data_IF_593084972478
#
_entry.id   IF_593084972478
#
_cell.length_a   1.000
_cell.length_b   1.000
_cell.length_c   1.000
_cell.angle_alpha   90.00
_cell.angle_beta   90.00
_cell.angle_gamma   90.00
#
_symmetry.space_group_name_H-M   'P 1'
#
loop_
_entity.id
_entity.type
_entity.pdbx_description
1 polymer ?
#
# COMPACT_ATOMS: atom_id res chain seq x y z
N UNK A 1 47.23 -7.09 48.14
CA UNK A 1 47.53 -7.07 46.42
C UNK A 1 46.17 -7.45 45.98
N UNK A 2 45.15 -6.59 46.26
CA UNK A 2 43.61 -6.20 46.33
C UNK A 2 43.63 -6.17 44.70
N UNK A 3 42.80 -7.46 44.39
CA UNK A 3 42.11 -7.50 42.57
C UNK A 3 41.22 -6.86 42.76
N UNK A 4 40.35 -5.88 42.29
CA UNK A 4 38.97 -5.45 42.26
C UNK A 4 38.12 -6.42 40.73
N UNK A 5 37.12 -7.07 41.19
CA UNK A 5 36.54 -7.33 39.98
C UNK A 5 35.62 -6.60 39.14
N UNK A 6 35.90 -6.51 37.90
CA UNK A 6 34.92 -5.42 37.27
C UNK A 6 33.39 -6.10 36.75
N UNK A 7 32.63 -5.97 37.18
CA UNK A 7 31.50 -5.98 36.73
C UNK A 7 30.80 -5.56 35.42
N UNK A 8 30.97 -6.61 34.42
CA UNK A 8 30.50 -5.84 32.82
C UNK A 8 28.95 -6.01 32.63
N UNK A 9 28.24 -4.96 32.60
CA UNK A 9 27.03 -4.56 32.73
C UNK A 9 27.01 -5.06 30.96
N UNK A 10 26.13 -6.15 30.90
CA UNK A 10 25.49 -6.12 29.67
C UNK A 10 24.47 -5.27 29.33
N UNK A 11 24.39 -4.30 28.20
CA UNK A 11 23.28 -3.05 28.00
C UNK A 11 22.31 -3.98 26.83
N UNK A 12 21.52 -4.69 26.98
CA UNK A 12 20.64 -5.21 25.75
C UNK A 12 20.17 -4.10 25.55
N UNK A 13 20.00 -3.06 23.72
CA UNK A 13 19.69 -2.64 23.20
C UNK A 13 18.21 -3.44 22.45
N UNK A 14 17.70 -3.31 22.95
CA UNK A 14 16.26 -3.23 22.45
C UNK A 14 16.05 -2.41 21.16
N UNK A 15 16.39 -2.77 20.11
CA UNK A 15 15.69 -1.97 19.07
C UNK A 15 14.18 -2.13 18.06
N UNK A 16 13.14 -1.28 19.37
CA UNK A 16 12.23 -1.05 18.74
C UNK A 16 12.22 -0.50 17.13
N UNK A 17 11.79 -1.66 16.57
CA UNK A 17 11.46 -1.18 15.07
C UNK A 17 10.12 -0.23 14.96
N UNK A 18 10.03 0.74 14.96
CA UNK A 18 8.75 1.24 15.11
C UNK A 18 7.93 1.20 13.51
N UNK A 19 7.17 0.40 13.27
CA UNK A 19 6.42 0.31 11.97
C UNK A 19 6.02 1.21 11.74
N UNK A 20 6.11 2.84 11.13
CA UNK A 20 5.26 3.57 10.27
C UNK A 20 4.19 2.83 9.24
N UNK A 21 3.07 2.79 9.06
CA UNK A 21 2.34 2.07 8.16
C UNK A 21 3.24 2.80 6.90
N UNK A 22 3.62 2.49 5.84
CA UNK A 22 4.37 2.80 4.67
C UNK A 22 2.77 4.00 4.07
N UNK A 23 3.30 5.48 3.75
CA UNK A 23 2.05 6.05 3.09
C UNK A 23 2.05 5.40 1.90
N UNK A 24 0.25 4.89 1.43
CA UNK A 24 -0.34 4.08 0.27
C UNK A 24 0.17 5.35 -0.57
N UNK A 25 1.44 5.69 -1.52
CA UNK A 25 1.44 5.87 -2.38
C UNK A 25 0.16 5.58 -3.36
N UNK A 26 -0.23 6.35 -3.67
CA UNK A 26 -1.67 6.34 -4.98
C UNK A 26 -0.50 6.32 -6.31
N UNK A 27 -0.88 5.58 -7.06
CA UNK A 27 -0.06 5.83 -8.21
C UNK A 27 -0.32 7.06 -8.71
N UNK A 28 0.27 8.53 -9.29
CA UNK A 28 -0.67 9.44 -10.52
C UNK A 28 0.43 9.01 -11.44
N UNK A 29 -0.43 8.90 -12.09
CA UNK A 29 -0.33 8.45 -13.60
C UNK A 29 -0.40 9.65 -14.15
N UNK A 30 0.48 10.25 -14.73
CA UNK A 30 0.59 11.67 -15.74
C UNK A 30 0.33 11.04 -17.24
N UNK A 31 -0.64 12.09 -17.34
CA UNK A 31 -0.95 11.86 -19.30
C UNK A 31 0.67 11.56 -19.93
N UNK A 32 0.68 10.51 -20.61
CA UNK A 32 1.48 10.11 -21.50
C UNK A 32 1.98 11.38 -22.97
N UNK A 33 3.46 11.22 -22.96
CA UNK A 33 3.79 12.33 -24.02
C UNK A 33 4.38 11.97 -25.14
N UNK A 34 4.41 12.05 -26.03
CA UNK A 34 5.07 12.01 -27.62
C UNK A 34 6.67 11.45 -26.83
N UNK A 35 6.76 10.17 -26.91
CA UNK A 35 8.33 9.88 -26.23
C UNK A 35 9.05 9.15 -27.13
N UNK A 36 10.63 9.65 -27.46
CA UNK A 36 11.75 8.86 -28.28
C UNK A 36 12.79 8.19 -27.70
N UNK A 37 12.68 7.01 -27.98
CA UNK A 37 13.90 6.20 -27.65
C UNK A 37 14.79 5.96 -28.55
N UNK A 38 16.09 6.14 -28.06
CA UNK A 38 17.62 5.52 -28.86
C UNK A 38 17.87 4.89 -28.68
N UNK A 39 18.63 3.59 -29.55
CA UNK A 39 19.35 2.80 -29.94
C UNK A 39 20.60 3.11 -28.65
N UNK A 40 21.41 2.13 -28.27
CA UNK A 40 22.81 2.45 -27.91
C UNK A 40 24.21 3.15 -28.74
N UNK A 41 24.06 2.84 -29.80
CA UNK A 41 24.73 3.37 -30.64
C UNK A 41 24.45 4.80 -31.49
N UNK A 42 23.10 4.88 -30.83
CA UNK A 42 22.83 6.56 -31.46
C UNK A 42 22.13 6.53 -32.64
N UNK A 43 22.13 5.40 -33.46
CA UNK A 43 22.24 5.29 -35.19
C UNK A 43 20.76 4.89 -35.40
N UNK A 44 20.22 4.55 -34.40
CA UNK A 44 18.06 3.89 -35.00
C UNK A 44 17.43 4.97 -33.21
N UNK A 45 16.15 5.29 -33.45
CA UNK A 45 15.54 5.73 -32.71
C UNK A 45 13.81 5.38 -32.59
N UNK A 46 13.08 4.96 -31.87
CA UNK A 46 11.60 4.53 -32.07
C UNK A 46 11.23 5.67 -30.90
N UNK A 47 9.98 6.49 -31.95
CA UNK A 47 9.32 7.78 -31.32
C UNK A 47 7.92 7.33 -30.89
N UNK A 48 7.62 7.11 -29.63
CA UNK A 48 6.31 6.74 -29.71
C UNK A 48 5.17 8.04 -29.26
N UNK A 49 3.81 7.68 -30.05
CA UNK A 49 2.96 8.66 -29.96
C UNK A 49 1.75 7.66 -29.39
N UNK A 50 1.49 8.31 -28.10
CA UNK A 50 0.28 8.10 -27.22
C UNK A 50 -1.18 8.41 -27.93
N UNK A 51 -1.96 7.38 -27.85
CA UNK A 51 -3.63 7.64 -28.01
C UNK A 51 -3.37 8.93 -27.42
N UNK A 52 -4.49 9.75 -27.96
CA UNK A 52 -5.27 10.93 -26.87
C UNK A 52 -6.05 10.70 -25.78
N UNK A 53 -6.13 11.13 -24.64
CA UNK A 53 -7.10 10.70 -24.23
C UNK A 53 -7.26 11.93 -23.54
N UNK A 54 -8.67 12.28 -23.43
CA UNK A 54 -9.73 13.27 -22.42
C UNK A 54 -9.17 13.71 -21.32
N UNK A 55 -8.76 12.74 -20.21
CA UNK A 55 -8.35 12.79 -18.99
C UNK A 55 -8.22 11.61 -18.59
N UNK A 56 -7.03 11.69 -17.62
CA UNK A 56 -7.12 10.79 -16.90
C UNK A 56 -7.75 9.84 -15.68
N UNK A 57 -9.05 10.91 -15.48
CA UNK A 57 -10.14 10.74 -14.68
C UNK A 57 -11.37 9.95 -15.81
N UNK A 58 -11.52 10.13 -17.32
CA UNK A 58 -12.18 9.96 -17.99
C UNK A 58 -11.46 8.27 -18.47
N UNK A 59 -10.76 7.99 -18.81
CA UNK A 59 -10.26 6.77 -19.00
C UNK A 59 -10.41 6.26 -17.81
N UNK A 60 -9.83 6.17 -16.29
CA UNK A 60 -10.73 4.73 -15.93
C UNK A 60 -11.61 5.14 -15.41
N UNK A 61 -12.77 6.47 -15.26
CA UNK A 61 -13.85 5.83 -15.26
C UNK A 61 -14.71 4.77 -16.16
N UNK A 62 -14.54 4.83 -17.42
CA UNK A 62 -14.29 4.39 -18.69
C UNK A 62 -14.18 2.89 -18.57
N UNK A 63 -13.00 2.68 -17.34
CA UNK A 63 -12.48 1.34 -17.43
C UNK A 63 -13.32 0.97 -16.36
N UNK A 64 -13.57 1.20 -15.10
CA UNK A 64 -14.65 0.93 -14.36
C UNK A 64 -15.80 0.39 -15.05
N UNK A 65 -16.57 1.41 -16.59
CA UNK A 65 -17.49 1.53 -17.04
C UNK A 65 -17.44 0.47 -18.06
N UNK A 66 -16.39 -0.11 -18.23
CA UNK A 66 -16.26 -1.18 -19.32
C UNK A 66 -16.37 -0.53 -20.88
N UNK A 67 -16.25 0.56 -20.64
CA UNK A 67 -16.65 1.06 -21.97
C UNK A 67 -15.33 1.58 -22.78
N UNK A 68 -14.52 0.93 -24.18
CA UNK A 68 -13.34 1.41 -24.80
C UNK A 68 -13.84 1.65 -26.10
N UNK A 69 -13.00 2.53 -26.73
CA UNK A 69 -11.48 2.54 -25.99
C UNK A 69 -11.60 4.01 -24.91
N UNK A 70 -11.22 3.22 -23.31
CA UNK A 70 -11.44 4.23 -22.19
C UNK A 70 -10.43 5.47 -22.20
N UNK A 71 -11.42 6.96 -22.18
CA UNK A 71 -10.94 7.78 -21.95
C UNK A 71 -10.95 8.59 -23.28
N UNK A 72 -11.06 7.81 -24.45
CA UNK A 72 -11.40 8.50 -25.72
C UNK A 72 -11.54 9.72 -26.20
N UNK A 73 -10.89 10.54 -26.31
CA UNK A 73 -10.43 12.09 -26.74
C UNK A 73 -11.35 12.48 -28.20
N UNK A 74 -12.34 12.68 -28.12
CA UNK A 74 -13.31 12.81 -29.47
C UNK A 74 -12.31 13.20 -30.72
N UNK A 75 -12.68 12.71 -31.82
CA UNK A 75 -11.73 13.17 -33.08
C UNK A 75 -10.11 12.77 -33.13
N UNK A 76 -9.91 12.52 -32.45
CA UNK A 76 -8.44 11.65 -32.32
C UNK A 76 -8.02 10.60 -32.36
N UNK A 77 -6.95 10.13 -32.23
CA UNK A 77 -6.00 8.94 -32.61
C UNK A 77 -6.88 8.07 -31.82
N UNK A 78 -7.28 6.55 -32.11
CA UNK A 78 -8.09 5.76 -31.37
C UNK A 78 -6.52 4.27 -30.79
N UNK A 79 -5.66 4.57 -31.16
CA UNK A 79 -4.65 4.29 -30.61
C UNK A 79 -2.94 4.55 -30.95
N UNK A 80 -2.12 3.78 -29.82
CA UNK A 80 -1.14 4.53 -29.97
C UNK A 80 -0.16 4.36 -31.46
N UNK A 81 1.15 4.66 -31.52
CA UNK A 81 1.67 4.79 -32.88
C UNK A 81 3.17 4.85 -32.32
N UNK A 82 3.76 3.99 -33.05
CA UNK A 82 5.26 4.19 -32.95
C UNK A 82 5.93 4.28 -34.30
N UNK A 83 6.90 4.78 -34.43
CA UNK A 83 8.03 5.46 -35.70
C UNK A 83 9.34 4.97 -35.29
N UNK A 84 9.78 4.02 -36.09
CA UNK A 84 10.98 3.53 -35.94
C UNK A 84 11.90 4.21 -36.89
N UNK A 85 12.89 5.17 -37.04
CA UNK A 85 13.96 5.28 -38.11
C UNK A 85 15.28 5.34 -37.67
N UNK A 86 16.39 5.22 -38.64
CA UNK A 86 17.57 4.62 -39.00
C UNK A 86 17.92 6.72 -39.37
N UNK A 87 19.53 6.27 -38.23
CA UNK A 87 20.44 7.55 -39.26
C UNK A 87 21.32 7.30 -40.50
N UNK A 88 21.11 7.68 -41.24
CA UNK A 88 21.36 7.56 -42.69
C UNK A 88 22.16 8.60 -43.21
N UNK A 89 23.27 9.23 -43.75
CA UNK A 89 23.71 10.10 -44.36
C UNK A 89 23.24 11.41 -43.11
N UNK A 90 23.07 11.33 -41.90
CA UNK A 90 23.28 12.39 -41.16
C UNK A 90 21.73 12.60 -41.41
N UNK A 91 21.01 12.01 -41.86
CA UNK A 91 19.17 12.30 -41.55
C UNK A 91 18.74 10.84 -41.20
N UNK A 92 17.08 11.47 -40.25
CA UNK A 92 16.04 10.15 -39.55
C UNK A 92 15.78 9.67 -41.24
N UNK A 93 15.74 8.69 -41.59
CA UNK A 93 14.84 8.14 -42.52
C UNK A 93 14.09 7.09 -41.58
N UNK A 94 12.43 7.36 -42.17
CA UNK A 94 11.84 6.48 -41.51
C UNK A 94 11.62 4.64 -42.27
N UNK A 95 11.98 3.68 -40.97
CA UNK A 95 11.95 2.55 -41.44
C UNK A 95 10.76 1.94 -42.02
N UNK A 96 9.50 2.22 -40.69
CA UNK A 96 8.34 1.86 -40.44
C UNK A 96 7.55 2.55 -39.07
N UNK A 97 5.94 2.59 -39.73
CA UNK A 97 5.34 4.00 -38.89
C UNK A 97 4.27 3.15 -38.41
N UNK A 98 3.91 2.49 -37.50
CA UNK A 98 2.50 1.64 -37.04
C UNK A 98 2.20 1.72 -35.76
N UNK A 99 1.02 1.08 -36.18
CA UNK A 99 -0.19 1.37 -34.75
C UNK A 99 1.04 0.50 -33.70
N UNK A 100 0.85 0.46 -32.35
CA UNK A 100 1.40 -0.50 -31.16
C UNK A 100 0.18 -1.47 -30.74
N UNK A 101 0.68 -1.90 -30.27
CA UNK A 101 -0.31 -3.03 -29.13
C UNK A 101 -0.39 -2.20 -27.87
N UNK A 102 0.06 -1.21 -27.64
CA UNK A 102 0.03 -0.83 -26.13
C UNK A 102 -1.66 0.03 -26.17
N UNK A 103 -2.21 0.34 -25.19
CA UNK A 103 -3.58 0.90 -25.51
C UNK A 103 -3.79 2.54 -25.36
N UNK A 104 -2.74 2.91 -24.62
CA UNK A 104 -2.48 4.10 -24.61
C UNK A 104 -0.79 4.51 -24.68
N UNK A 105 -0.38 4.00 -24.54
CA UNK A 105 1.41 4.03 -24.99
C UNK A 105 2.14 3.11 -23.63
N UNK A 106 3.54 2.57 -24.34
CA UNK A 106 4.14 1.83 -23.22
C UNK A 106 4.50 2.75 -22.46
N UNK A 107 5.62 1.88 -21.53
CA UNK A 107 5.84 2.47 -20.10
C UNK A 107 7.46 3.05 -20.73
N UNK A 108 8.15 2.25 -21.26
CA UNK A 108 9.41 2.07 -21.81
C UNK A 108 9.06 1.62 -23.25
N UNK A 109 10.40 1.86 -23.89
CA UNK A 109 10.60 1.29 -25.11
C UNK A 109 12.31 0.51 -25.18
N UNK A 110 12.70 -0.03 -26.11
CA UNK A 110 14.30 0.16 -26.19
C UNK A 110 14.34 -0.60 -27.73
N UNK A 111 15.12 0.06 -28.62
CA UNK A 111 15.48 -0.67 -30.23
C UNK A 111 16.57 -0.81 -30.43
N UNK A 112 17.06 -1.61 -31.17
CA UNK A 112 18.48 -2.47 -31.38
C UNK A 112 18.81 -1.64 -32.41
N UNK A 113 20.32 -1.56 -32.61
CA UNK A 113 21.19 -0.80 -33.08
C UNK A 113 21.21 -0.61 -34.58
N UNK A 114 20.39 -2.02 -35.07
CA UNK A 114 20.75 -2.22 -36.71
C UNK A 114 18.96 -1.68 -37.19
N UNK A 115 18.23 -1.12 -35.88
CA UNK A 115 16.62 -0.91 -36.13
C UNK A 115 16.12 -2.41 -36.62
N UNK A 116 15.91 -3.51 -36.85
CA UNK A 116 15.60 -4.32 -36.93
C UNK A 116 14.42 -4.79 -35.72
N UNK A 117 14.62 -4.39 -34.82
CA UNK A 117 13.83 -4.72 -33.47
C UNK A 117 13.78 -3.97 -32.90
N UNK A 118 12.14 -3.22 -32.07
CA UNK A 118 11.86 -2.52 -30.98
C UNK A 118 10.66 -3.56 -30.06
N UNK A 119 11.16 -2.97 -28.93
CA UNK A 119 10.57 -3.80 -27.80
C UNK A 119 10.17 -2.69 -26.88
N UNK A 120 8.76 -2.81 -26.48
CA UNK A 120 8.02 -2.14 -25.49
C UNK A 120 7.71 -2.83 -24.24
N UNK A 121 7.55 -1.98 -23.16
CA UNK A 121 7.43 -2.62 -22.00
C UNK A 121 6.13 -1.70 -21.08
N UNK A 122 5.25 -2.59 -20.55
CA UNK A 122 3.86 -2.14 -19.97
C UNK A 122 2.98 -1.48 -20.61
N UNK A 123 2.19 -1.28 -20.29
CA UNK A 123 1.19 -0.90 -20.48
C UNK A 123 0.75 0.94 -19.62
N UNK A 124 0.77 2.12 -20.00
CA UNK A 124 0.55 3.37 -19.51
C UNK A 124 0.06 3.45 -17.99
N UNK A 125 -0.63 2.95 -18.15
CA UNK A 125 -2.00 2.59 -16.44
C UNK A 125 -1.23 1.39 -15.74
N UNK A 126 -0.93 0.59 -16.32
CA UNK A 126 -0.67 -1.06 -15.38
C UNK A 126 0.94 -1.68 -15.49
N UNK A 127 1.69 -0.88 -14.57
CA UNK A 127 3.04 -1.92 -14.69
C UNK A 127 3.51 -3.24 -14.15
N UNK A 128 3.35 -4.09 -15.31
CA UNK A 128 3.07 -5.81 -14.77
C UNK A 128 2.10 -6.15 -15.05
N UNK A 129 0.67 -6.21 -15.19
CA UNK A 129 -0.27 -6.11 -15.48
C UNK A 129 -0.74 -6.05 -17.16
N UNK A 130 -1.71 -6.96 -17.55
CA UNK A 130 -2.44 -7.31 -19.00
C UNK A 130 -1.45 -7.92 -19.78
N UNK A 131 -2.09 -8.12 -21.00
CA UNK A 131 -1.30 -8.50 -22.33
C UNK A 131 -0.11 -8.31 -22.56
N UNK A 132 0.61 -6.80 -22.41
CA UNK A 132 1.10 -6.37 -23.15
C UNK A 132 2.48 -5.84 -22.10
N UNK A 133 2.79 -6.72 -21.30
CA UNK A 133 4.00 -6.53 -20.52
C UNK A 133 5.15 -6.28 -21.30
N UNK A 134 5.49 -6.96 -22.48
CA UNK A 134 6.41 -6.87 -23.18
C UNK A 134 5.72 -7.43 -24.80
N UNK A 135 6.20 -6.33 -25.64
CA UNK A 135 6.07 -6.26 -27.08
C UNK A 135 6.96 -6.12 -27.49
N UNK A 136 6.98 -7.69 -28.77
CA UNK A 136 8.31 -7.73 -29.57
C UNK A 136 8.03 -7.14 -30.95
N UNK A 137 8.70 -5.96 -31.61
CA UNK A 137 8.05 -5.78 -33.24
C UNK A 137 9.44 -6.12 -33.79
N UNK A 138 9.09 -6.48 -35.03
CA UNK A 138 10.33 -7.03 -36.00
C UNK A 138 10.53 -5.97 -37.01
N UNK A 139 11.20 -6.44 -38.17
CA UNK A 139 11.93 -5.51 -38.62
C UNK A 139 10.86 -4.36 -40.01
N UNK A 140 9.76 -5.64 -40.12
CA UNK A 140 8.40 -4.26 -40.43
C UNK A 140 7.37 -3.30 -40.03
N UNK A 141 8.01 -3.68 -38.72
CA UNK A 141 6.92 -2.65 -37.56
C UNK A 141 5.96 -3.81 -37.37
N UNK A 142 5.91 -5.26 -37.68
CA UNK A 142 4.75 -6.42 -37.33
C UNK A 142 4.98 -6.33 -35.88
N UNK A 143 3.83 -6.76 -35.07
CA UNK A 143 4.10 -7.82 -33.79
C UNK A 143 4.81 -9.09 -34.24
N UNK A 144 5.54 -9.14 -33.54
CA UNK A 144 5.98 -10.72 -33.58
C UNK A 144 5.58 -11.73 -32.33
N UNK A 145 5.27 -10.58 -31.10
CA UNK A 145 5.17 -11.08 -29.35
C UNK A 145 4.21 -10.65 -28.90
N UNK A 146 3.41 -10.76 -28.03
CA UNK A 146 3.12 -9.77 -27.13
C UNK A 146 2.96 -10.95 -25.64
N UNK A 147 3.61 -10.39 -24.89
CA UNK A 147 3.31 -11.31 -23.74
C UNK A 147 3.41 -10.84 -22.38
N UNK A 148 2.84 -11.46 -21.61
CA UNK A 148 1.77 -10.87 -20.21
C UNK A 148 2.88 -11.48 -18.91
N UNK A 149 3.15 -11.02 -17.79
CA UNK A 149 4.03 -10.88 -16.80
C UNK A 149 3.96 -12.76 -16.62
N UNK A 150 2.81 -12.91 -16.74
CA UNK A 150 2.95 -14.74 -16.27
C UNK A 150 3.41 -15.80 -17.54
N UNK A 151 3.80 -15.12 -19.30
CA UNK A 151 4.04 -15.70 -19.97
C UNK A 151 5.99 -15.76 -19.44
N UNK A 152 6.54 -15.03 -18.68
CA UNK A 152 7.92 -14.93 -18.30
C UNK A 152 7.72 -15.47 -17.04
N UNK A 153 6.87 -15.30 -16.03
CA UNK A 153 7.55 -15.68 -14.98
C UNK A 153 6.40 -16.65 -14.04
N UNK A 154 6.02 -17.77 -13.21
CA UNK A 154 4.91 -18.19 -12.48
C UNK A 154 4.29 -17.66 -11.69
N UNK A 155 3.38 -17.90 -11.52
CA UNK A 155 2.21 -16.80 -10.90
C UNK A 155 2.35 -17.03 -9.23
N UNK A 156 2.87 -17.81 -8.85
CA UNK A 156 3.50 -17.30 -6.90
C UNK A 156 4.34 -16.86 -7.14
N UNK A 157 5.58 -16.82 -8.33
CA UNK A 157 6.30 -15.96 -8.14
C UNK A 157 5.87 -14.36 -8.41
N UNK A 158 4.81 -14.25 -9.24
CA UNK A 158 4.28 -12.80 -9.38
C UNK A 158 3.66 -12.23 -7.87
N UNK A 159 3.28 -13.08 -7.52
CA UNK A 159 2.03 -12.86 -6.04
C UNK A 159 3.29 -12.44 -5.13
N UNK A 160 4.28 -12.76 -5.01
CA UNK A 160 5.80 -13.09 -3.95
C UNK A 160 6.06 -11.54 -4.79
N UNK A 161 6.39 -11.16 -5.59
CA UNK A 161 6.68 -9.49 -6.28
C UNK A 161 6.09 -8.25 -5.15
N UNK A 162 6.63 -7.58 -4.76
CA UNK A 162 6.38 -6.02 -4.25
C UNK A 162 5.37 -5.62 -5.57
N UNK A 163 4.06 -4.88 -4.73
CA UNK A 163 2.86 -4.17 -5.67
C UNK A 163 1.87 -3.71 -5.04
N UNK A 164 1.55 -2.49 -5.94
CA UNK A 164 0.11 -1.89 -5.66
C UNK A 164 -0.84 -2.17 -6.05
N UNK A 165 -2.15 -1.45 -6.64
CA UNK A 165 -2.80 -1.89 -7.21
C UNK A 165 -3.02 -1.57 -9.17
N UNK A 166 -1.89 -0.71 -9.16
CA UNK A 166 -2.02 -0.39 -10.36
C UNK A 166 -0.28 -1.20 -11.09
N UNK A 167 0.36 -1.12 -10.01
CA UNK A 167 2.19 -1.37 -10.21
C UNK A 167 2.86 -2.59 -9.44
N UNK A 168 3.33 -3.48 -10.26
CA UNK A 168 3.97 -4.31 -9.79
C UNK A 168 5.78 -4.41 -9.95
N UNK A 169 6.40 -4.28 -9.03
CA UNK A 169 7.83 -4.25 -9.10
C UNK A 169 8.57 -5.51 -10.06
N UNK A 170 8.43 -5.29 -10.96
CA UNK A 170 8.90 -6.95 -11.78
C UNK A 170 10.30 -6.87 -12.10
N UNK A 171 11.04 -5.79 -13.17
CA UNK A 171 12.05 -5.87 -13.69
C UNK A 171 12.99 -4.39 -13.05
N UNK A 172 14.13 -4.94 -13.80
CA UNK A 172 15.14 -4.02 -14.21
C UNK A 172 14.81 -3.48 -15.45
N UNK A 173 16.29 -2.49 -16.06
CA UNK A 173 16.55 -2.50 -17.20
C UNK A 173 16.37 -2.56 -18.11
N UNK A 174 15.98 -3.59 -18.86
CA UNK A 174 16.21 -3.63 -20.23
C UNK A 174 17.32 -3.91 -21.32
N UNK A 175 17.91 -5.03 -21.79
CA UNK A 175 18.59 -4.61 -22.93
C UNK A 175 18.44 -5.67 -23.98
N UNK A 176 19.14 -5.33 -25.06
CA UNK A 176 19.94 -6.54 -25.95
C UNK A 176 20.76 -7.46 -25.67
N UNK A 177 21.02 -8.31 -26.16
CA UNK A 177 22.15 -9.74 -25.98
C UNK A 177 23.16 -8.83 -26.78
N UNK A 178 24.23 -9.10 -26.64
CA UNK A 178 25.74 -8.95 -27.24
C UNK A 178 25.35 -9.54 -28.69
N UNK A 179 24.90 -10.43 -29.57
CA UNK A 179 24.60 -11.33 -30.55
C UNK A 179 23.26 -10.68 -31.20
N UNK A 180 22.32 -9.75 -30.32
CA UNK A 180 21.62 -9.09 -31.23
C UNK A 180 20.74 -9.73 -31.28
N UNK A 181 20.15 -11.06 -30.91
CA UNK A 181 19.12 -12.15 -30.97
C UNK A 181 18.38 -12.22 -29.97
N UNK A 182 18.56 -11.44 -29.04
CA UNK A 182 17.89 -11.58 -27.46
C UNK A 182 17.38 -10.03 -26.94
N UNK A 183 16.28 -10.29 -26.35
CA UNK A 183 16.00 -8.66 -25.34
C UNK A 183 16.56 -9.45 -24.10
N UNK A 184 17.16 -9.40 -22.56
CA UNK A 184 17.89 -9.90 -21.82
C UNK A 184 16.64 -8.33 -20.60
N UNK A 185 16.11 -8.95 -20.09
CA UNK A 185 15.09 -8.81 -18.89
C UNK A 185 15.55 -9.20 -17.71
N UNK A 186 16.28 -8.44 -17.07
CA UNK A 186 16.52 -8.73 -15.27
C UNK A 186 15.01 -8.66 -14.66
N UNK A 187 14.73 -9.62 -14.13
CA UNK A 187 13.75 -9.83 -13.12
C UNK A 187 13.82 -9.56 -11.92
N UNK A 188 13.13 -8.51 -11.19
CA UNK A 188 13.43 -8.47 -9.23
C UNK A 188 13.14 -9.61 -8.73
N UNK A 189 13.59 -10.00 -7.95
CA UNK A 189 13.69 -11.13 -6.71
C UNK A 189 12.91 -10.53 -5.74
N UNK A 190 12.03 -11.65 -5.58
CA UNK A 190 10.64 -11.35 -4.28
C UNK A 190 11.35 -10.88 -3.15
N UNK A 191 10.94 -9.50 -2.28
CA UNK A 191 11.97 -9.11 -1.23
C UNK A 191 10.71 -8.50 0.15
N UNK A 192 10.88 -8.56 1.03
CA UNK A 192 10.16 -8.02 2.39
C UNK A 192 9.84 -6.86 2.15
N UNK A 193 8.85 -6.24 1.03
CA UNK A 193 8.80 -4.33 0.83
C UNK A 193 9.22 -4.18 -0.29
N UNK A 194 8.73 -2.61 -0.09
CA UNK A 194 9.65 -1.69 -1.72
C UNK A 194 10.73 -1.74 -1.06
N UNK A 195 11.63 -2.37 -2.42
CA UNK A 195 12.99 -1.99 -2.62
C UNK A 195 13.55 -1.21 -3.92
N UNK A 196 14.54 -0.14 -3.71
CA UNK A 196 14.62 0.91 -4.67
C UNK A 196 15.20 0.19 -5.93
N UNK A 197 15.93 -0.44 -5.48
CA UNK A 197 17.40 -1.22 -6.38
C UNK A 197 17.25 -2.58 -6.15
N UNK A 198 16.25 -3.70 -6.72
CA UNK A 198 16.04 -5.14 -6.30
C UNK A 198 17.22 -5.58 -6.65
N UNK A 199 17.52 -6.92 -6.20
CA UNK A 199 18.34 -7.86 -6.69
C UNK A 199 17.56 -8.40 -7.94
N UNK A 200 18.31 -9.02 -8.68
CA UNK A 200 17.48 -9.38 -10.25
C UNK A 200 18.07 -10.71 -10.91
N UNK A 201 17.52 -11.21 -11.25
CA UNK A 201 17.95 -12.21 -12.45
C UNK A 201 17.15 -12.25 -13.94
N UNK A 202 18.43 -12.63 -15.11
CA UNK A 202 17.93 -12.34 -16.21
C UNK A 202 17.71 -13.38 -16.95
N UNK A 203 16.20 -13.11 -17.77
CA UNK A 203 15.47 -13.84 -18.69
C UNK A 203 15.79 -13.09 -19.47
N UNK A 204 16.35 -14.06 -20.57
CA UNK A 204 16.19 -13.88 -22.08
C UNK A 204 15.25 -14.08 -23.05
N UNK A 205 14.71 -13.50 -23.83
CA UNK A 205 13.59 -13.89 -24.65
C UNK A 205 14.11 -13.63 -26.16
N UNK A 206 13.70 -14.34 -27.02
CA UNK A 206 14.21 -14.60 -28.46
C UNK A 206 13.72 -13.28 -29.41
N UNK A 207 13.70 -12.83 -30.08
CA UNK A 207 13.18 -12.06 -30.88
C UNK A 207 12.41 -12.41 -31.87
N UNK A 208 12.97 -13.34 -32.55
CA UNK A 208 12.20 -14.07 -33.46
C UNK A 208 10.61 -14.58 -33.06
N UNK A 209 11.00 -15.40 -32.02
CA UNK A 209 9.93 -16.27 -31.34
C UNK A 209 9.16 -15.78 -30.52
N UNK A 210 9.90 -14.97 -29.29
CA UNK A 210 8.76 -14.14 -28.15
C UNK A 210 9.59 -15.59 -27.03
N UNK A 211 10.28 -16.42 -27.37
CA UNK A 211 10.18 -17.73 -26.75
C UNK A 211 10.97 -17.33 -25.09
N UNK A 212 10.84 -17.38 -24.07
CA UNK A 212 11.33 -16.77 -22.75
C UNK A 212 12.27 -17.67 -22.42
N UNK A 213 13.27 -18.28 -21.47
CA UNK A 213 14.13 -18.98 -20.83
C UNK A 213 15.24 -18.39 -19.71
N UNK A 214 15.73 -18.24 -18.76
CA UNK A 214 16.52 -18.03 -17.95
C UNK A 214 18.06 -18.22 -18.77
N UNK A 215 18.70 -16.72 -18.56
CA UNK A 215 20.22 -17.00 -19.22
C UNK A 215 20.82 -17.59 -17.80
N UNK A 216 20.82 -17.86 -16.97
CA UNK A 216 21.33 -18.67 -15.68
C UNK A 216 20.38 -19.48 -15.00
N UNK A 217 20.00 -20.73 -15.18
CA UNK A 217 19.05 -21.60 -14.69
C UNK A 217 19.63 -21.93 -13.22
N UNK A 218 20.50 -22.34 -12.91
CA UNK A 218 20.80 -21.83 -11.73
C UNK A 218 20.29 -20.89 -10.62
N UNK A 219 20.94 -19.61 -10.82
CA UNK A 219 20.53 -18.15 -10.31
C UNK A 219 19.02 -18.19 -10.61
N UNK A 220 18.17 -18.49 -11.78
CA UNK A 220 16.77 -18.61 -11.84
C UNK A 220 15.95 -19.42 -10.66
N UNK A 221 16.55 -20.54 -10.23
CA UNK A 221 15.70 -21.63 -9.44
C UNK A 221 16.21 -21.07 -7.89
N UNK A 222 17.55 -20.34 -7.38
CA UNK A 222 17.57 -19.61 -6.18
C UNK A 222 16.56 -18.59 -6.23
N UNK A 223 15.98 -17.72 -7.10
CA UNK A 223 15.10 -16.74 -7.33
C UNK A 223 13.93 -17.27 -7.29
N UNK A 224 13.59 -18.50 -7.42
CA UNK A 224 12.13 -19.21 -7.48
C UNK A 224 11.63 -20.03 -5.97
N UNK A 225 13.19 -19.80 -5.34
CA UNK A 225 13.08 -20.40 -4.16
C UNK A 225 12.58 -19.28 -2.95
N UNK A 226 13.39 -17.90 -3.43
CA UNK A 226 13.41 -17.15 -2.45
C UNK A 226 12.06 -16.29 -2.82
N UNK A 227 11.15 -16.33 -3.99
CA UNK A 227 9.95 -15.78 -4.18
C UNK A 227 8.91 -16.97 -3.17
N UNK A 228 8.95 -18.51 -3.17
CA UNK A 228 8.37 -19.12 -2.78
C UNK A 228 8.52 -18.80 -0.84
N UNK A 229 9.69 -18.68 -0.71
CA UNK A 229 9.86 -18.03 0.94
C UNK A 229 9.35 -16.82 1.21
N UNK A 230 8.95 -15.92 0.08
CA UNK A 230 8.80 -14.61 0.43
C UNK A 230 7.32 -14.40 0.82
N UNK A 231 6.86 -15.19 -0.43
CA UNK A 231 5.36 -15.35 -0.40
C UNK A 231 4.58 -16.26 0.67
N UNK A 232 5.62 -17.34 1.18
CA UNK A 232 5.19 -18.33 2.98
C UNK A 232 4.83 -17.22 3.60
N UNK A 233 5.76 -16.02 3.78
CA UNK A 233 6.13 -15.24 4.74
C UNK A 233 4.53 -14.26 4.83
N UNK A 234 4.52 -13.85 3.62
CA UNK A 234 3.22 -12.85 3.12
C UNK A 234 2.16 -13.31 3.63
N UNK A 235 1.77 -14.46 3.53
CA UNK A 235 1.03 -15.56 3.72
C UNK A 235 0.31 -15.82 5.17
N UNK A 236 1.55 -16.02 5.51
CA UNK A 236 1.44 -16.27 7.13
C UNK A 236 1.37 -15.26 7.77
N UNK A 237 2.01 -14.07 7.61
CA UNK A 237 1.60 -12.91 8.26
C UNK A 237 0.31 -12.11 7.60
N UNK A 238 -0.37 -12.57 6.99
CA UNK A 238 -1.73 -11.86 6.64
C UNK A 238 -2.48 -12.64 7.48
N UNK A 239 -2.40 -14.42 7.54
CA UNK A 239 -3.33 -15.19 8.52
C UNK A 239 -3.55 -14.55 10.13
N UNK A 240 -1.59 -14.55 10.31
CA UNK A 240 -1.75 -13.96 11.85
C UNK A 240 -2.37 -12.00 11.70
N UNK A 241 -2.33 -10.96 11.06
CA UNK A 241 -2.94 -10.09 10.97
C UNK A 241 -4.50 -10.61 11.41
N UNK A 242 -5.09 -11.68 10.10
CA UNK A 242 -6.67 -11.48 10.31
C UNK A 242 -7.09 -12.53 11.73
N UNK A 243 -6.21 -13.23 11.97
CA UNK A 243 -6.32 -13.71 12.88
C UNK A 243 -6.64 -13.02 14.52
N UNK A 244 -5.79 -11.79 14.60
CA UNK A 244 -5.58 -10.79 15.08
C UNK A 244 -6.44 -9.62 15.50
N UNK A 245 -7.07 -9.75 13.84
CA UNK A 245 -8.43 -8.75 14.03
C UNK A 245 -9.67 -9.18 14.61
N UNK A 246 -9.49 -10.72 14.21
CA UNK A 246 -11.12 -11.33 14.99
C UNK A 246 -11.44 -11.99 16.14
N UNK A 247 -10.24 -12.18 16.59
CA UNK A 247 -9.40 -12.25 18.48
C UNK A 247 -10.27 -11.47 19.06
N UNK A 248 -10.97 -11.80 20.63
CA UNK A 248 -11.66 -10.84 21.30
C UNK A 248 -10.72 -9.79 21.13
N UNK A 249 -11.30 -8.77 21.61
CA UNK A 249 -9.70 -7.44 22.34
C UNK A 249 -10.00 -7.56 23.66
N UNK A 250 -9.27 -7.80 24.12
CA UNK A 250 -8.78 -7.16 25.50
C UNK A 250 -8.14 -6.58 26.33
N UNK A 251 -8.44 -6.20 27.58
CA UNK A 251 -7.52 -4.80 27.57
C UNK A 251 -6.11 -4.73 27.69
N UNK A 252 -5.19 -3.62 27.47
CA UNK A 252 -4.06 -3.45 27.46
C UNK A 252 -3.08 -4.22 28.80
N UNK A 253 -2.25 -4.84 27.64
CA UNK A 253 -1.59 -6.12 28.74
C UNK A 253 -0.01 -4.71 29.71
N UNK A 254 0.27 -3.88 29.09
CA UNK A 254 1.12 -2.64 29.65
C UNK A 254 0.13 -1.40 29.78
N UNK A 255 -0.04 -0.94 30.81
CA UNK A 255 -0.55 0.13 31.54
C UNK A 255 0.20 1.53 31.09
N UNK A 256 -0.09 1.52 29.62
CA UNK A 256 0.53 2.62 29.05
C UNK A 256 -0.26 3.33 28.21
N UNK A 257 -0.42 4.92 28.38
CA UNK A 257 -1.34 5.79 27.48
C UNK A 257 -1.57 5.58 25.86
N UNK A 258 -0.30 5.29 25.21
CA UNK A 258 -0.50 4.86 23.75
C UNK A 258 -1.32 3.44 23.61
N UNK A 259 -0.97 2.53 24.44
CA UNK A 259 -1.77 0.82 24.90
C UNK A 259 -3.25 1.75 24.47
N UNK A 260 -3.73 2.25 25.64
CA UNK A 260 -5.26 3.08 26.43
C UNK A 260 -5.74 3.68 24.98
N UNK A 261 -4.88 4.30 24.17
CA UNK A 261 -5.46 5.17 22.73
C UNK A 261 -5.94 3.96 21.65
N UNK A 262 -5.01 3.17 21.44
CA UNK A 262 -4.91 2.02 20.62
C UNK A 262 -6.98 1.13 20.98
N UNK A 263 -6.68 0.68 22.27
CA UNK A 263 -7.31 -0.43 22.90
C UNK A 263 -9.08 0.97 22.69
N UNK A 264 -9.27 1.88 23.31
CA UNK A 264 -10.40 2.80 23.24
C UNK A 264 -10.57 3.32 21.04
N UNK A 265 -9.90 3.31 20.72
CA UNK A 265 -9.92 3.44 19.18
C UNK A 265 -10.94 1.83 18.76
N UNK A 266 -10.15 1.00 18.92
CA UNK A 266 -10.89 -0.55 18.58
C UNK A 266 -11.92 -1.07 19.67
N UNK A 267 -12.30 -0.72 20.68
CA UNK A 267 -13.35 -0.94 21.56
C UNK A 267 -14.43 -0.49 20.99
N UNK A 268 -14.63 1.03 20.70
CA UNK A 268 -15.38 1.60 19.92
C UNK A 268 -16.08 1.03 18.61
N UNK A 269 -14.54 1.27 17.68
CA UNK A 269 -15.42 0.46 16.30
C UNK A 269 -15.94 -0.79 16.16
N UNK A 270 -15.67 -1.85 17.53
CA UNK A 270 -16.67 -2.66 17.77
C UNK A 270 -17.48 -2.51 18.38
N UNK A 271 -17.63 -1.10 18.94
CA UNK A 271 -19.13 -1.20 19.52
C UNK A 271 -19.94 -0.87 18.60
N UNK A 272 -19.89 0.67 17.66
CA UNK A 272 -20.68 1.39 16.96
C UNK A 272 -20.23 1.25 15.54
N UNK A 273 -18.81 0.84 14.83
CA UNK A 273 -18.59 0.62 13.61
C UNK A 273 -17.11 1.38 13.32
N UNK A 274 -16.63 1.24 11.96
CA UNK A 274 -15.34 1.82 11.72
C UNK A 274 -15.62 3.21 10.98
N UNK A 275 -17.37 3.78 11.11
CA UNK A 275 -17.29 4.97 10.51
C UNK A 275 -17.05 6.22 11.09
N UNK A 276 -16.72 6.01 11.98
CA UNK A 276 -16.67 7.12 13.36
C UNK A 276 -15.53 6.61 14.02
N UNK A 277 -14.63 7.67 13.86
CA UNK A 277 -13.47 7.53 15.17
C UNK A 277 -13.71 8.55 15.94
N UNK A 278 -13.74 8.10 17.28
CA UNK A 278 -13.45 9.03 18.17
C UNK A 278 -12.26 9.95 19.05
N UNK A 279 -13.03 10.95 19.25
CA UNK A 279 -11.52 11.73 20.04
C UNK A 279 -11.32 10.64 21.06
N UNK A 280 -10.08 10.73 21.64
CA UNK A 280 -9.57 9.42 22.30
C UNK A 280 -8.95 10.34 23.72
N UNK A 281 -8.97 9.99 24.81
CA UNK A 281 -8.57 10.94 25.98
C UNK A 281 -8.04 9.76 26.96
N UNK A 282 -6.75 10.05 27.60
CA UNK A 282 -6.18 8.90 28.83
C UNK A 282 -6.06 9.86 29.67
N UNK A 283 -6.50 9.60 30.78
CA UNK A 283 -6.35 10.32 31.86
C UNK A 283 -4.93 9.43 32.84
N UNK A 284 -3.93 10.02 33.14
CA UNK A 284 -2.05 9.32 33.19
C UNK A 284 -2.07 9.50 35.20
N UNK A 285 -1.30 8.91 35.45
CA UNK A 285 -1.80 8.47 36.58
C UNK A 285 -1.05 9.64 37.39
N UNK A 286 -1.80 9.90 38.62
CA UNK A 286 -1.46 10.64 39.46
C UNK A 286 0.23 11.06 39.70
N UNK A 287 0.49 12.48 40.32
CA UNK A 287 1.93 12.27 40.51
C UNK A 287 3.00 12.23 39.19
N UNK A 288 2.97 12.10 37.73
CA UNK A 288 2.96 12.34 36.59
C UNK A 288 3.20 13.84 36.43
N UNK A 289 4.48 14.04 35.85
CA UNK A 289 4.66 15.83 35.65
C UNK A 289 3.69 16.05 34.64
N UNK A 290 2.76 15.59 33.77
CA UNK A 290 1.44 16.07 32.99
C UNK A 290 0.44 15.73 33.68
N UNK A 291 0.33 15.45 34.93
CA UNK A 291 -1.03 14.75 35.28
C UNK A 291 -2.10 16.30 35.37
N UNK A 292 -2.02 17.01 35.59
CA UNK A 292 -2.58 18.30 35.92
C UNK A 292 -3.18 18.63 34.40
N UNK A 293 -2.49 18.41 33.37
CA UNK A 293 -2.68 18.82 31.95
C UNK A 293 -3.67 17.85 31.14
N UNK A 294 -3.27 16.36 31.50
CA UNK A 294 -4.25 15.30 31.36
C UNK A 294 -5.65 15.20 31.97
N UNK A 295 -6.03 15.74 33.10
CA UNK A 295 -7.02 16.03 33.97
C UNK A 295 -7.91 17.07 32.87
N UNK A 296 -7.32 18.40 32.43
CA UNK A 296 -7.74 19.81 31.52
C UNK A 296 -8.35 18.58 30.31
N UNK A 297 -7.33 17.40 29.55
CA UNK A 297 -7.61 16.85 28.18
C UNK A 297 -9.19 16.32 28.53
N UNK A 298 -9.38 15.41 29.61
CA UNK A 298 -10.56 14.86 29.76
C UNK A 298 -11.63 16.35 29.91
N UNK A 299 -11.58 17.36 30.39
CA UNK A 299 -12.55 18.71 30.71
C UNK A 299 -12.62 18.62 29.17
N UNK A 300 -11.85 19.20 28.28
CA UNK A 300 -11.46 19.61 26.94
C UNK A 300 -12.49 18.49 25.49
N UNK A 301 -12.13 17.42 26.06
CA UNK A 301 -13.03 15.80 25.22
C UNK A 301 -14.08 16.36 25.30
N UNK A 302 -14.50 15.78 26.74
CA UNK A 302 -16.27 16.51 26.89
C UNK A 302 -16.93 17.85 26.37
N UNK A 303 -16.41 18.63 26.59
CA UNK A 303 -17.18 20.28 26.67
C UNK A 303 -16.57 21.00 25.27
N UNK A 304 -15.34 20.58 24.38
CA UNK A 304 -14.71 21.73 23.60
C UNK A 304 -14.57 20.35 22.20
N UNK A 305 -15.05 19.03 21.96
CA UNK A 305 -14.93 17.79 21.22
C UNK A 305 -15.88 18.65 19.97
N UNK A 306 -15.47 18.82 18.88
CA UNK A 306 -16.21 18.93 17.55
C UNK A 306 -16.93 17.46 17.29
N UNK A 307 -16.39 16.28 18.12
CA UNK A 307 -17.28 15.25 18.02
C UNK A 307 -18.20 15.26 19.16
N UNK A 308 -19.21 14.38 18.65
CA UNK A 308 -20.43 13.87 19.04
C UNK A 308 -20.01 12.87 19.87
N UNK A 309 -18.97 12.60 19.59
CA UNK A 309 -18.65 10.75 20.22
C UNK A 309 -17.10 11.57 21.04
N UNK A 310 -16.67 10.95 22.13
CA UNK A 310 -15.46 10.72 22.90
C UNK A 310 -15.18 9.46 23.37
N UNK A 311 -14.14 9.04 24.10
CA UNK A 311 -13.69 7.78 24.30
C UNK A 311 -12.53 8.45 25.39
N UNK A 312 -12.73 7.53 26.55
CA UNK A 312 -11.95 8.22 27.66
C UNK A 312 -11.41 6.54 28.49
N UNK A 313 -10.37 6.89 28.82
CA UNK A 313 -9.57 5.82 29.49
C UNK A 313 -8.82 6.51 30.61
N UNK A 314 -8.18 5.90 31.71
CA UNK A 314 -7.36 6.22 32.44
C UNK A 314 -5.86 5.06 33.13
N UNK A 315 -5.54 5.39 33.38
CA UNK A 315 -4.14 4.07 34.25
C UNK A 315 -4.29 4.20 35.54
N UNK A 316 -5.39 5.01 35.95
CA UNK A 316 -6.25 5.21 37.41
C UNK A 316 -7.53 4.89 37.22
N UNK A 317 -8.51 3.95 37.48
CA UNK A 317 -9.99 3.93 37.22
C UNK A 317 -10.22 4.77 38.67
N UNK A 318 -9.78 4.90 39.50
CA UNK A 318 -10.13 5.46 40.82
C UNK A 318 -10.50 7.31 40.45
N UNK A 319 -9.26 7.35 39.76
CA UNK A 319 -9.23 9.19 40.01
C UNK A 319 -9.64 9.59 38.19
N UNK A 320 -10.27 8.74 37.79
CA UNK A 320 -11.27 8.75 36.86
C UNK A 320 -12.56 9.37 37.18
N UNK A 321 -12.74 8.87 37.87
CA UNK A 321 -14.39 9.51 38.94
C UNK A 321 -13.91 10.61 39.55
N UNK A 322 -12.73 10.61 39.87
CA UNK A 322 -12.64 12.09 40.81
C UNK A 322 -12.60 13.26 39.70
N UNK A 323 -12.25 13.14 38.72
CA UNK A 323 -12.05 13.84 37.20
C UNK A 323 -13.13 14.12 36.66
N UNK A 324 -14.00 13.12 36.54
CA UNK A 324 -15.10 12.95 36.33
C UNK A 324 -16.18 14.09 36.90
N UNK A 325 -16.13 13.63 38.51
CA UNK A 325 -17.15 14.61 39.28
C UNK A 325 -16.65 15.91 39.24
N UNK A 326 -15.13 16.22 39.36
CA UNK A 326 -14.41 17.90 39.04
C UNK A 326 -15.35 18.74 37.84
N UNK A 327 -15.27 17.76 37.16
CA UNK A 327 -15.92 18.43 35.39
C UNK A 327 -17.30 18.61 35.58
N UNK A 328 -18.02 17.45 35.91
CA UNK A 328 -19.35 17.37 35.87
C UNK A 328 -20.04 18.67 37.14
N UNK A 329 -19.10 18.74 38.17
CA UNK A 329 -19.88 20.03 39.06
C UNK A 329 -19.75 20.80 38.70
N UNK A 330 -18.45 21.65 37.43
CA UNK A 330 -19.02 22.87 37.18
C UNK A 330 -19.31 23.10 35.31
N UNK A 331 -20.28 21.77 34.95
CA UNK A 331 -21.09 21.74 34.35
C UNK A 331 -22.79 22.20 34.80
N UNK A 332 -22.93 23.00 33.19
CA UNK A 332 -25.03 23.37 33.53
C UNK A 332 -25.47 21.84 33.26
N UNK A 333 -26.95 21.83 34.01
CA UNK A 333 -27.81 20.39 33.74
C UNK A 333 -27.63 20.56 31.89
N UNK A 334 -27.82 19.18 31.74
CA UNK A 334 -27.87 19.05 30.17
C UNK A 334 -27.13 19.21 29.23
N UNK A 335 -26.26 20.34 29.96
CA UNK A 335 -24.87 20.76 28.87
C UNK A 335 -24.37 19.57 27.91
N UNK A 336 -24.35 18.52 28.02
CA UNK A 336 -23.27 17.29 27.44
C UNK A 336 -24.56 16.22 26.77
N UNK A 337 -25.91 16.80 26.26
CA UNK A 337 -26.92 16.20 25.72
C UNK A 337 -26.65 15.33 24.64
N UNK A 338 -25.57 16.22 23.91
CA UNK A 338 -25.41 15.45 22.46
C UNK A 338 -24.11 14.61 22.72
N UNK A 339 -23.07 14.70 23.76
CA UNK A 339 -22.03 14.12 23.88
C UNK A 339 -22.07 12.51 23.94
N UNK A 340 -22.03 11.38 23.28
CA UNK A 340 -21.99 9.97 23.53
C UNK A 340 -20.31 10.00 24.24
N UNK A 341 -20.21 9.35 25.19
CA UNK A 341 -18.64 9.05 26.04
C UNK A 341 -18.89 7.68 26.57
N UNK A 342 -17.19 7.37 25.36
CA UNK A 342 -17.39 5.75 26.06
C UNK A 342 -16.45 6.10 26.93
N UNK A 343 -16.08 5.02 28.29
CA UNK A 343 -15.46 4.91 29.20
C UNK A 343 -14.81 4.03 29.26
N UNK A 344 -13.87 3.58 29.35
CA UNK A 344 -13.26 2.60 30.06
C UNK A 344 -13.07 2.44 31.25
N UNK A 345 -14.11 1.84 32.37
CA UNK A 345 -14.03 1.36 33.33
C UNK A 345 -14.70 0.15 34.17
N UNK A 346 -14.06 -0.58 35.00
CA UNK A 346 -14.57 -1.75 35.28
C UNK A 346 -15.76 -1.55 36.03
N UNK A 347 -16.33 -3.02 35.83
CA UNK A 347 -17.78 -2.73 36.98
C UNK A 347 -17.88 -1.99 38.30
N UNK A 348 -17.10 -2.03 39.16
CA UNK A 348 -16.63 -1.61 40.03
C UNK A 348 -16.71 0.18 39.96
N UNK A 349 -16.20 0.40 39.47
CA UNK A 349 -15.96 1.75 39.20
C UNK A 349 -17.37 2.47 38.15
N UNK A 350 -18.11 1.85 37.18
CA UNK A 350 -18.79 2.53 36.37
C UNK A 350 -19.83 3.07 37.07
N UNK A 351 -20.71 2.25 38.51
CA UNK A 351 -22.07 3.29 39.13
C UNK A 351 -21.31 4.69 39.67
N UNK A 352 -19.70 4.91 39.90
CA UNK A 352 -19.46 6.13 40.21
C UNK A 352 -19.16 7.16 38.92
N UNK A 353 -18.87 6.51 37.84
CA UNK A 353 -18.86 7.90 36.85
C UNK A 353 -20.43 8.02 36.46
N UNK A 354 -21.52 7.28 36.45
CA UNK A 354 -22.64 7.21 35.98
C UNK A 354 -23.40 8.31 36.95
N UNK A 355 -22.67 8.27 38.14
CA UNK A 355 -23.73 8.60 38.91
C UNK A 355 -22.97 10.48 39.25
N UNK A 356 -21.56 10.53 38.75
CA UNK A 356 -21.04 11.51 38.40
C UNK A 356 -22.00 12.47 37.31
N UNK A 357 -21.89 11.78 36.12
CA UNK A 357 -22.47 12.45 34.93
C UNK A 357 -23.58 12.88 34.33
N UNK A 358 -24.90 12.30 35.50
CA UNK A 358 -25.85 12.11 35.32
C UNK A 358 -26.79 13.40 35.26
N UNK A 359 -26.15 14.53 35.44
CA UNK A 359 -27.07 15.71 35.72
C UNK A 359 -26.60 16.41 34.53
N UNK A 360 -25.56 16.34 33.76
CA UNK A 360 -24.84 16.71 32.67
C UNK A 360 -25.47 16.33 31.08
N UNK A 361 -26.67 15.23 31.28
CA UNK A 361 -27.12 14.68 30.26
C UNK A 361 -26.30 14.08 29.16
N UNK A 362 -25.41 13.66 29.24
CA UNK A 362 -24.08 12.74 28.67
C UNK A 362 -24.65 11.47 28.20
N UNK A 363 -24.62 10.95 27.45
CA UNK A 363 -24.73 9.07 26.66
C UNK A 363 -23.76 8.36 27.12
N UNK A 364 -23.47 7.74 28.60
CA UNK A 364 -22.61 7.21 28.70
C UNK A 364 -22.82 5.46 28.35
N UNK A 365 -21.44 5.10 27.87
CA UNK A 365 -21.50 3.40 27.34
C UNK A 365 -20.05 3.21 28.03
N UNK A 366 -20.44 1.86 28.45
CA UNK A 366 -19.00 1.61 29.21
C UNK A 366 -18.41 0.68 28.51
N UNK A 367 -17.27 0.78 27.96
CA UNK A 367 -16.14 -0.25 27.79
C UNK A 367 -15.55 -0.94 28.64
N UNK A 368 -15.72 -2.14 29.52
CA UNK A 368 -15.48 -2.90 30.50
C UNK A 368 -14.26 -3.37 30.10
N UNK A 369 -12.98 -2.74 30.56
CA UNK A 369 -11.88 -3.61 30.12
C UNK A 369 -11.27 -4.65 30.67
N UNK A 370 -12.41 -5.51 31.42
CA UNK A 370 -11.96 -6.65 31.98
C UNK A 370 -12.69 -7.91 31.40
N UNK A 371 -13.27 -7.56 30.68
CA UNK A 371 -14.33 -8.08 29.66
C UNK A 371 -14.16 -8.46 28.27
N UNK A 372 -13.82 -9.51 27.72
CA UNK A 372 -13.32 -9.41 26.45
C UNK A 372 -14.49 -9.24 25.14
N UNK A 373 -14.02 -8.00 24.59
CA UNK A 373 -15.03 -7.46 23.17
C UNK A 373 -14.29 -8.45 21.75
N UNK A 374 -16.05 -8.79 21.67
CA UNK A 374 -15.82 -9.78 20.06
C UNK A 374 -15.80 -8.73 19.00
N UNK A 375 -15.31 -9.72 18.01
CA UNK A 375 -14.96 -8.80 16.63
C UNK A 375 -16.61 -8.65 15.75
N UNK A 376 -17.21 -7.61 15.23
CA UNK A 376 -18.52 -7.57 14.77
C UNK A 376 -18.47 -8.29 13.16
N UNK A 377 -19.18 -9.18 13.04
CA UNK A 377 -19.32 -9.85 11.58
C UNK A 377 -19.38 -9.07 10.32
N UNK A 378 -20.06 -8.09 10.13
CA UNK A 378 -19.91 -6.72 9.20
C UNK A 378 -18.59 -6.57 9.00
N UNK A 379 -17.92 -6.30 10.16
CA UNK A 379 -16.26 -5.63 10.11
C UNK A 379 -15.37 -6.74 9.67
N UNK A 380 -15.55 -8.02 9.71
CA UNK A 380 -15.14 -9.29 9.23
C UNK A 380 -14.77 -9.22 7.90
N UNK A 381 -16.49 -9.50 7.66
CA UNK A 381 -16.75 -8.99 6.24
C UNK A 381 -16.27 -8.10 5.29
N UNK A 382 -16.52 -6.75 5.72
CA UNK A 382 -16.02 -5.85 5.19
C UNK A 382 -14.44 -5.62 5.01
N UNK A 383 -13.65 -6.27 5.72
CA UNK A 383 -12.37 -6.05 5.78
C UNK A 383 -11.88 -7.60 4.99
N UNK A 384 -12.81 -8.73 5.17
CA UNK A 384 -11.86 -10.28 4.76
C UNK A 384 -12.81 -11.00 3.99
N UNK A 385 -13.74 -10.47 4.03
CA UNK A 385 -15.22 -11.16 3.05
C UNK A 385 -14.59 -10.84 1.12
N UNK A 386 -14.86 -11.71 0.71
CA UNK A 386 -14.69 -11.85 -0.74
C UNK A 386 -15.36 -10.64 -1.25
N UNK A 387 -14.55 -9.58 -2.08
CA UNK A 387 -15.17 -9.03 -2.69
C UNK A 387 -16.25 -9.91 -4.04
N UNK A 388 -17.37 -9.28 -3.55
CA UNK A 388 -18.35 -9.60 -4.90
C UNK A 388 -18.21 -9.17 -6.19
N UNK A 389 -17.75 -10.56 -6.59
CA UNK A 389 -17.26 -10.38 -8.06
C UNK A 389 -17.97 -9.85 -8.95
#
# INVERSE_FOLDING_TARGET
MIIPRALGLLALATVLVSVTPAPSCADSWMLPTTTTYTSCAGNTRVTVTPRDLDSQLSYFRDKVEHREPAGQKRGKARFASARLERLVDKRWEAVWNHQIANDVAPVSAIVRDDGEYAVTFDDWSHTGYGPNVLVIYGPDGKLVRALALSDLVPADYIKALPHSVSSIQWRGDPRFSADGHKVVVPIAIPSEGLVSDPATVDIAIDLASGIASPSNPTAWEAALETGRKVLAGQIAYEAAAKSAFIAPLLRPKINAEREWHDYLREAVGRSIGDNDTPSTTVLRLPGANDYAVSETWVHDALTESYADKVAIASLSEPNLITVLQKVASKLPDRSLSKITAFIALSDDYWPGAVAAMRHTGAKLVQLNPEQPIPQRPRRIARRYGSARE
#
